data_IF_554231355793
#
_entry.id   IF_554231355793
#
_cell.length_a   1.000
_cell.length_b   1.000
_cell.length_c   1.000
_cell.angle_alpha   90.00
_cell.angle_beta   90.00
_cell.angle_gamma   90.00
#
_symmetry.space_group_name_H-M   'P 1'
#
loop_
_entity.id
_entity.type
_entity.pdbx_description
1 polymer ?
#
# COMPACT_ATOMS: atom_id res chain seq x y z
N UNK A 1 11.33 1.32 41.03
CA UNK A 1 11.14 2.10 39.26
C UNK A 1 11.25 3.39 39.01
N UNK A 2 12.49 3.94 38.75
CA UNK A 2 12.67 5.66 38.47
C UNK A 2 12.18 5.65 37.06
N UNK A 3 11.63 6.46 36.35
CA UNK A 3 10.91 7.27 35.52
C UNK A 3 12.01 7.35 34.59
N UNK A 4 12.07 7.02 32.93
CA UNK A 4 13.31 7.43 32.02
C UNK A 4 13.24 8.90 31.83
N UNK A 5 14.40 9.46 31.79
CA UNK A 5 14.22 11.07 31.29
C UNK A 5 13.89 10.92 29.66
N UNK A 6 12.87 11.93 29.69
CA UNK A 6 12.36 12.26 28.13
C UNK A 6 13.40 13.39 27.69
N UNK A 7 15.02 13.17 26.91
CA UNK A 7 15.28 13.90 26.43
C UNK A 7 14.87 14.15 25.02
N UNK A 8 14.16 15.43 24.75
CA UNK A 8 14.35 16.43 23.50
C UNK A 8 13.30 15.94 22.31
N UNK A 9 12.27 16.52 22.27
CA UNK A 9 11.57 15.96 21.28
C UNK A 9 12.06 16.73 19.89
N UNK A 10 12.87 15.86 18.89
CA UNK A 10 13.36 16.24 17.51
C UNK A 10 11.89 16.46 16.75
N UNK A 11 11.63 17.70 16.21
CA UNK A 11 10.38 17.65 14.68
C UNK A 11 11.39 18.08 13.50
N UNK A 12 11.42 17.18 12.67
CA UNK A 12 11.72 17.54 11.64
C UNK A 12 10.33 17.49 10.53
N UNK A 13 10.15 19.04 9.84
CA UNK A 13 9.55 19.20 8.63
C UNK A 13 9.88 19.64 7.32
N UNK A 14 9.69 18.19 6.61
CA UNK A 14 9.44 17.74 5.22
C UNK A 14 7.83 17.55 4.63
N UNK A 15 7.84 18.13 3.31
CA UNK A 15 6.58 18.78 2.42
C UNK A 15 5.92 17.23 2.72
N UNK A 16 5.01 17.17 3.11
CA UNK A 16 3.78 15.91 3.18
C UNK A 16 3.76 15.12 4.78
N UNK A 17 4.61 15.35 5.78
CA UNK A 17 4.67 14.58 6.97
C UNK A 17 5.47 15.35 7.95
N UNK A 18 4.96 15.50 9.05
CA UNK A 18 5.11 15.80 10.46
C UNK A 18 6.12 14.28 11.02
N UNK A 19 7.27 13.97 10.91
CA UNK A 19 7.66 13.19 11.84
C UNK A 19 8.23 13.74 13.17
N UNK A 20 7.47 13.25 14.29
CA UNK A 20 8.27 13.18 15.70
C UNK A 20 8.88 11.93 16.17
N UNK A 21 9.96 12.15 16.54
CA UNK A 21 10.47 11.07 17.43
C UNK A 21 10.88 11.44 18.69
N UNK A 22 10.58 10.48 19.46
CA UNK A 22 10.70 10.82 21.30
C UNK A 22 12.34 9.70 21.52
N UNK A 23 13.23 10.61 21.66
CA UNK A 23 14.42 9.95 22.07
C UNK A 23 14.14 9.52 23.62
N UNK A 24 14.56 8.29 24.55
CA UNK A 24 14.74 8.03 25.23
C UNK A 24 15.65 7.39 26.16
N UNK A 25 16.56 8.08 26.72
CA UNK A 25 17.82 7.91 27.70
C UNK A 25 17.87 7.08 28.86
N UNK A 26 18.32 5.78 28.97
CA UNK A 26 18.55 5.63 30.22
C UNK A 26 19.61 4.91 31.06
N UNK A 27 19.89 5.01 31.86
CA UNK A 27 21.40 4.82 32.58
C UNK A 27 21.08 2.75 32.97
N UNK A 28 21.86 2.45 32.60
CA UNK A 28 22.06 0.58 32.34
C UNK A 28 22.74 0.27 33.60
N UNK A 29 21.57 -0.69 35.25
CA UNK A 29 21.99 -0.86 35.94
C UNK A 29 22.78 -2.21 35.80
N UNK A 30 23.78 -2.74 35.53
CA UNK A 30 24.44 -3.65 35.06
C UNK A 30 23.73 -4.73 36.39
N UNK A 31 23.42 -4.80 37.61
CA UNK A 31 22.58 -5.57 38.60
C UNK A 31 21.14 -5.65 38.12
N UNK A 32 21.08 -5.12 37.51
CA UNK A 32 19.13 -5.46 36.81
C UNK A 32 19.43 -6.48 35.95
N UNK A 33 17.98 -7.54 36.32
CA UNK A 33 18.13 -8.75 35.43
C UNK A 33 17.64 -8.36 33.92
N UNK A 34 16.25 -7.30 34.33
CA UNK A 34 15.28 -7.03 33.35
C UNK A 34 16.15 -6.44 32.10
N UNK A 35 17.36 -5.62 32.14
CA UNK A 35 18.30 -4.76 31.53
C UNK A 35 19.62 -5.89 31.38
N UNK A 36 19.54 -6.96 31.23
CA UNK A 36 20.50 -7.97 30.82
C UNK A 36 20.24 -8.20 28.87
N UNK A 37 18.78 -8.26 28.52
CA UNK A 37 18.39 -7.75 26.95
C UNK A 37 18.02 -6.63 26.82
N UNK A 38 18.76 -6.44 25.59
CA UNK A 38 18.56 -4.94 25.27
C UNK A 38 17.56 -4.83 24.14
N UNK A 39 17.03 -4.23 23.46
CA UNK A 39 15.96 -4.02 22.85
C UNK A 39 16.57 -3.86 21.29
N UNK A 40 16.23 -4.54 20.16
CA UNK A 40 16.60 -4.39 18.95
C UNK A 40 16.81 -2.94 18.26
N UNK A 41 17.40 -2.78 17.93
CA UNK A 41 17.77 -1.74 17.39
C UNK A 41 18.46 -0.55 18.73
N UNK A 42 18.41 -0.65 19.46
CA UNK A 42 19.13 0.45 20.64
C UNK A 42 20.67 0.02 20.65
N UNK A 43 21.01 1.89 20.73
CA UNK A 43 22.20 2.26 20.99
C UNK A 43 22.74 2.23 22.50
N UNK A 44 24.09 1.57 22.38
CA UNK A 44 24.52 2.01 23.63
C UNK A 44 25.65 2.36 23.61
N UNK A 45 25.31 3.35 24.47
CA UNK A 45 26.76 4.27 24.92
C UNK A 45 27.39 4.76 26.01
N UNK A 46 28.95 4.30 25.99
CA UNK A 46 29.42 4.75 27.36
C UNK A 46 30.23 6.18 27.57
N UNK A 47 29.76 6.82 28.66
CA UNK A 47 30.18 8.23 28.99
C UNK A 47 30.59 7.95 30.52
N UNK A 48 32.16 8.26 30.75
CA UNK A 48 32.58 7.87 32.06
C UNK A 48 32.53 6.22 32.56
N UNK A 49 32.04 5.78 33.52
CA UNK A 49 32.02 4.58 34.58
C UNK A 49 30.29 4.52 34.11
N UNK A 50 29.47 5.16 33.40
CA UNK A 50 28.21 4.77 33.22
C UNK A 50 27.88 4.44 31.74
N UNK A 51 27.09 3.36 31.74
CA UNK A 51 26.27 2.87 30.04
C UNK A 51 25.03 3.42 30.08
N UNK A 52 24.31 4.37 29.06
CA UNK A 52 23.27 4.55 28.48
C UNK A 52 22.93 3.41 27.23
N UNK A 53 21.85 3.37 27.30
CA UNK A 53 20.63 3.18 26.69
C UNK A 53 19.95 4.32 25.91
N UNK A 54 20.38 3.98 24.87
CA UNK A 54 19.27 5.55 23.72
C UNK A 54 18.34 4.41 23.04
N UNK A 55 17.32 4.50 23.19
CA UNK A 55 16.11 3.74 21.97
C UNK A 55 15.13 5.41 21.46
N UNK A 56 14.86 4.91 20.00
CA UNK A 56 14.35 6.03 19.54
C UNK A 56 12.45 5.08 19.63
N UNK A 57 12.04 6.05 19.87
CA UNK A 57 10.51 5.27 19.09
C UNK A 57 9.71 6.18 18.21
N UNK A 58 9.69 5.80 17.35
CA UNK A 58 8.94 6.49 16.35
C UNK A 58 7.37 6.54 16.64
N UNK A 59 7.34 7.58 16.67
CA UNK A 59 5.76 8.17 17.39
C UNK A 59 4.98 8.74 15.93
N UNK A 60 4.41 7.74 15.12
CA UNK A 60 3.62 7.73 13.96
C UNK A 60 2.14 8.44 14.37
N UNK A 61 2.51 9.25 15.31
CA UNK A 61 0.95 9.79 15.84
C UNK A 61 1.21 11.32 16.29
N UNK A 62 0.01 12.25 15.14
CA UNK A 62 -0.70 13.77 15.67
C UNK A 62 -0.51 13.60 17.02
N UNK A 63 0.65 14.71 17.73
CA UNK A 63 0.32 15.28 19.45
C UNK A 63 -1.16 15.94 18.89
N UNK A 64 -2.26 15.18 19.98
CA UNK A 64 -3.38 15.56 20.11
C UNK A 64 -4.30 15.77 19.31
N UNK A 65 -3.95 15.47 17.71
CA UNK A 65 -4.90 15.73 16.90
C UNK A 65 -6.40 14.21 16.95
N UNK A 66 -7.23 13.99 16.64
CA UNK A 66 -7.81 12.53 16.02
C UNK A 66 -7.60 11.91 14.81
N UNK A 67 -6.16 11.74 14.72
CA UNK A 67 -5.58 11.34 13.73
C UNK A 67 -6.20 12.10 11.88
N UNK A 68 -5.26 11.97 11.40
CA UNK A 68 -5.79 11.68 10.08
C UNK A 68 -6.67 10.73 9.94
N UNK A 69 -8.34 10.84 9.57
CA UNK A 69 -8.88 10.07 9.13
C UNK A 69 -8.67 9.49 7.67
N UNK A 70 -7.71 8.75 7.38
CA UNK A 70 -7.39 7.62 6.25
C UNK A 70 -8.77 7.49 6.03
N UNK A 71 -9.46 7.44 5.06
CA UNK A 71 -10.54 6.72 4.55
C UNK A 71 -10.22 5.88 3.68
N UNK A 72 -9.70 4.73 3.90
CA UNK A 72 -9.58 3.22 2.82
C UNK A 72 -10.66 3.11 2.08
N UNK A 73 -11.64 3.61 2.31
CA UNK A 73 -12.73 4.00 0.78
C UNK A 73 -12.22 4.61 -0.05
N UNK A 74 -11.54 5.95 -0.09
CA UNK A 74 -10.88 6.69 -0.92
C UNK A 74 -9.10 5.70 -1.53
N UNK A 75 -8.81 4.89 -0.89
CA UNK A 75 -7.90 4.26 -1.82
C UNK A 75 -8.25 2.87 -2.67
N UNK A 76 -9.71 3.08 -3.26
CA UNK A 76 -10.70 1.77 -3.02
C UNK A 76 -10.64 0.89 -4.56
N UNK A 77 -9.92 1.65 -5.55
CA UNK A 77 -10.21 1.20 -7.10
C UNK A 77 -8.67 1.17 -7.23
N UNK A 78 -8.53 -0.30 -7.76
CA UNK A 78 -7.17 -1.27 -8.68
C UNK A 78 -8.34 -1.62 -9.41
N UNK A 79 -7.63 -1.17 -11.09
CA UNK A 79 -8.60 -1.62 -12.21
C UNK A 79 -7.45 -0.84 -13.37
N UNK A 80 -8.03 -2.33 -14.62
CA UNK A 80 -7.65 -1.84 -15.50
C UNK A 80 -7.16 -0.52 -16.10
N UNK A 81 -6.76 0.43 -16.82
CA UNK A 81 -7.29 0.76 -17.52
C UNK A 81 -6.53 0.95 -18.80
N UNK A 82 -7.31 1.07 -20.12
CA UNK A 82 -6.70 1.56 -21.65
C UNK A 82 -7.23 2.93 -21.94
N UNK A 83 -6.33 3.97 -22.53
CA UNK A 83 -5.62 4.80 -22.53
C UNK A 83 -5.85 5.25 -24.26
N UNK A 84 -6.35 5.10 -25.17
CA UNK A 84 -5.83 5.34 -26.63
C UNK A 84 -6.67 7.00 -27.22
N UNK A 85 -5.87 7.72 -27.00
CA UNK A 85 -6.31 9.04 -27.77
C UNK A 85 -7.01 9.04 -28.52
N UNK A 86 -6.49 8.52 -29.70
CA UNK A 86 -7.37 8.38 -31.18
C UNK A 86 -8.45 7.35 -31.29
N UNK A 87 -8.86 6.51 -29.91
CA UNK A 87 -9.89 5.60 -30.63
C UNK A 87 -11.49 6.09 -30.30
N UNK A 88 -12.73 5.60 -30.68
CA UNK A 88 -13.60 6.02 -30.42
C UNK A 88 -13.84 6.20 -28.88
N UNK A 89 -13.53 5.28 -28.55
CA UNK A 89 -13.67 5.45 -26.78
C UNK A 89 -12.34 5.71 -26.29
N UNK A 90 -11.87 6.53 -25.52
CA UNK A 90 -10.62 6.80 -25.34
C UNK A 90 -10.09 6.64 -24.51
N UNK A 91 -11.36 6.23 -23.32
CA UNK A 91 -10.85 5.39 -21.81
C UNK A 91 -11.74 4.57 -21.47
N UNK A 92 -11.26 3.55 -21.63
CA UNK A 92 -11.76 1.98 -21.25
C UNK A 92 -11.51 1.75 -19.56
N UNK A 93 -12.21 1.19 -18.77
CA UNK A 93 -11.92 1.07 -17.55
C UNK A 93 -12.51 -0.57 -17.09
N UNK A 94 -11.73 -1.59 -16.91
CA UNK A 94 -12.68 -2.84 -16.02
C UNK A 94 -13.42 -2.50 -15.08
N UNK A 95 -13.28 -2.00 -14.20
CA UNK A 95 -14.08 -1.20 -12.96
C UNK A 95 -15.68 -0.30 -13.32
N UNK A 96 -15.77 0.38 -15.19
CA UNK A 96 -16.59 0.98 -15.03
C UNK A 96 -17.71 -0.36 -15.97
N UNK A 97 -19.12 0.02 -16.26
CA UNK A 97 -19.94 -0.88 -16.73
C UNK A 97 -20.52 -0.56 -18.23
N UNK A 98 -20.20 0.65 -17.85
CA UNK A 98 -20.19 0.84 -19.55
C UNK A 98 -18.85 0.53 -20.82
N UNK A 99 -17.87 0.55 -20.25
CA UNK A 99 -16.33 0.17 -20.76
C UNK A 99 -16.12 -0.94 -20.65
N UNK A 100 -16.14 -2.47 -19.46
CA UNK A 100 -15.74 -3.12 -18.96
C UNK A 100 -15.83 -4.59 -20.02
N UNK A 101 -16.89 -4.19 -21.07
CA UNK A 101 -17.37 -5.34 -21.73
C UNK A 101 -16.93 -5.13 -23.30
N UNK A 102 -15.99 -4.31 -23.34
CA UNK A 102 -14.53 -3.97 -24.33
C UNK A 102 -13.67 -4.84 -23.56
N UNK A 103 -13.46 -5.32 -22.77
CA UNK A 103 -12.68 -6.31 -22.05
C UNK A 103 -12.57 -7.58 -22.49
N UNK A 104 -11.83 -8.12 -22.79
CA UNK A 104 -12.04 -9.95 -23.04
C UNK A 104 -10.58 -10.65 -22.41
N UNK A 105 -11.07 -11.89 -21.61
CA UNK A 105 -10.20 -12.44 -20.34
C UNK A 105 -10.26 -13.91 -21.10
N UNK A 106 -9.10 -14.02 -21.48
CA UNK A 106 -8.53 -15.97 -21.72
C UNK A 106 -9.83 -16.13 -22.93
N UNK A 107 -9.81 -14.71 -23.76
CA UNK A 107 -10.74 -15.26 -25.55
C UNK A 107 -12.07 -14.99 -25.15
N UNK A 108 -12.56 -14.59 -24.01
CA UNK A 108 -13.85 -14.50 -23.42
C UNK A 108 -14.28 -13.08 -23.45
N UNK A 109 -15.07 -12.76 -23.55
CA UNK A 109 -15.41 -10.65 -23.54
C UNK A 109 -16.16 -11.20 -22.41
N UNK A 110 -16.22 -9.70 -21.31
CA UNK A 110 -16.81 -9.63 -20.25
C UNK A 110 -18.54 -9.18 -20.53
N UNK A 111 -18.58 -9.79 -19.89
CA UNK A 111 -20.76 -9.20 -20.10
C UNK A 111 -21.30 -7.97 -19.89
N UNK A 112 -22.24 -7.50 -20.75
CA UNK A 112 -22.49 -6.09 -20.50
C UNK A 112 -23.04 -5.69 -19.28
N UNK A 113 -22.57 -4.71 -18.65
CA UNK A 113 -23.30 -4.07 -17.30
C UNK A 113 -22.44 -4.65 -16.48
N UNK A 114 -21.12 -5.79 -16.40
CA UNK A 114 -20.82 -5.95 -15.16
C UNK A 114 -19.45 -4.82 -14.74
N UNK A 115 -18.65 -5.41 -13.83
CA UNK A 115 -17.61 -4.54 -13.48
C UNK A 115 -16.62 -5.93 -13.28
N UNK A 116 -14.96 -5.75 -13.87
CA UNK A 116 -14.22 -6.61 -13.43
C UNK A 116 -12.99 -6.41 -12.34
N UNK A 117 -12.64 -6.99 -11.36
CA UNK A 117 -12.21 -7.36 -10.19
C UNK A 117 -10.86 -7.56 -11.08
N UNK A 118 -9.61 -6.83 -11.09
CA UNK A 118 -8.68 -6.71 -11.11
C UNK A 118 -7.90 -8.04 -10.78
N UNK A 119 -8.24 -8.25 -9.82
CA UNK A 119 -7.48 -9.93 -8.58
C UNK A 119 -7.82 -10.82 -9.66
N UNK A 120 -9.37 -10.94 -10.46
CA UNK A 120 -9.79 -12.11 -10.88
C UNK A 120 -9.25 -11.74 -12.26
N UNK A 121 -9.13 -10.75 -13.02
CA UNK A 121 -8.43 -10.28 -14.34
C UNK A 121 -6.93 -10.76 -14.36
N UNK A 122 -6.22 -10.68 -13.54
CA UNK A 122 -4.93 -10.52 -13.47
C UNK A 122 -4.47 -11.79 -12.37
N UNK A 123 -4.53 -13.00 -12.49
CA UNK A 123 -4.22 -13.86 -11.65
C UNK A 123 -2.79 -14.39 -10.89
N UNK A 124 -2.85 -14.43 -10.36
CA UNK A 124 -1.31 -14.82 -9.62
C UNK A 124 -0.46 -15.99 -10.09
N UNK A 125 0.85 -15.63 -10.55
CA UNK A 125 1.31 -16.16 -11.07
C UNK A 125 1.39 -17.46 -12.74
N UNK A 126 -0.26 -17.16 -12.80
CA UNK A 126 -0.56 -17.61 -14.07
C UNK A 126 -0.84 -16.59 -15.15
N UNK A 127 -0.28 -17.09 -16.15
CA UNK A 127 -0.66 -15.87 -17.31
C UNK A 127 -2.16 -15.61 -17.76
N UNK A 128 -2.58 -14.74 -18.38
CA UNK A 128 -3.80 -14.61 -18.39
C UNK A 128 -3.72 -14.07 -19.95
N UNK A 129 -4.35 -14.19 -21.22
CA UNK A 129 -4.38 -13.20 -22.20
C UNK A 129 -5.47 -12.72 -22.30
N UNK A 130 -5.77 -11.01 -22.46
CA UNK A 130 -6.51 -10.21 -22.65
C UNK A 130 -6.28 -9.25 -23.67
N UNK A 131 -7.25 -9.04 -24.24
CA UNK A 131 -7.49 -7.97 -25.22
C UNK A 131 -8.50 -7.06 -24.68
N UNK A 132 -8.50 -5.54 -25.27
CA UNK A 132 -9.37 -4.44 -25.33
C UNK A 132 -9.53 -4.04 -26.79
N UNK A 133 -11.14 -3.90 -26.91
CA UNK A 133 -11.50 -3.30 -27.68
C UNK A 133 -11.55 -1.88 -27.80
N UNK A 134 -11.82 -0.43 -28.99
CA UNK A 134 -11.47 0.04 -28.92
C UNK A 134 -12.33 1.02 -28.97
N UNK A 135 -13.58 0.45 -29.10
CA UNK A 135 -14.96 0.88 -29.67
C UNK A 135 -15.28 1.44 -31.29
N UNK A 136 -14.26 0.85 -32.33
CA UNK A 136 -14.51 0.69 -33.82
C UNK A 136 -15.78 -0.29 -33.73
N UNK A 137 -15.67 -1.22 -32.95
CA UNK A 137 -17.33 -2.61 -33.73
C UNK A 137 -18.41 -2.87 -32.39
N UNK A 138 -19.53 -2.84 -32.77
CA UNK A 138 -20.39 -2.88 -31.74
C UNK A 138 -20.02 -4.73 -30.97
N UNK A 139 -20.24 -5.22 -29.68
CA UNK A 139 -19.86 -5.47 -28.59
C UNK A 139 -21.44 -6.30 -28.20
N UNK A 140 -21.61 -7.34 -27.98
CA UNK A 140 -21.30 -8.54 -28.29
C UNK A 140 -19.97 -9.09 -29.50
N UNK A 141 -18.67 -9.16 -29.78
CA UNK A 141 -18.30 -9.63 -30.37
C UNK A 141 -17.67 -10.69 -30.84
N UNK A 142 -16.34 -11.57 -31.27
CA UNK A 142 -15.13 -12.68 -31.53
C UNK A 142 -14.55 -11.64 -31.16
N UNK A 143 -13.17 -12.43 -30.27
CA UNK A 143 -11.71 -11.94 -29.49
C UNK A 143 -11.16 -11.42 -30.58
N UNK A 144 -11.28 -11.92 -32.05
CA UNK A 144 -10.67 -11.32 -33.27
C UNK A 144 -10.41 -9.89 -33.66
N UNK A 145 -12.05 -9.34 -33.30
CA UNK A 145 -12.21 -8.13 -33.43
C UNK A 145 -11.78 -6.94 -32.46
N UNK A 146 -11.18 -7.41 -31.20
CA UNK A 146 -10.08 -6.67 -30.92
C UNK A 146 -9.38 -5.64 -31.00
N UNK A 147 -8.64 -4.78 -30.42
CA UNK A 147 -7.67 -4.21 -31.39
C UNK A 147 -6.29 -3.99 -30.58
N UNK A 148 -6.43 -4.58 -29.28
CA UNK A 148 -4.91 -4.66 -28.50
C UNK A 148 -4.59 -5.79 -28.08
N UNK A 149 -3.84 -6.81 -27.90
CA UNK A 149 -3.66 -8.14 -27.11
C UNK A 149 -2.31 -8.05 -26.47
N UNK A 150 -2.89 -8.37 -25.28
CA UNK A 150 -1.52 -8.78 -24.11
C UNK A 150 -1.61 -9.74 -23.35
N UNK A 151 -0.27 -10.29 -22.91
CA UNK A 151 -0.22 -11.11 -21.91
C UNK A 151 -0.10 -10.64 -20.80
N UNK A 152 -0.91 -11.04 -19.65
CA UNK A 152 -0.23 -10.46 -18.08
C UNK A 152 -0.63 -11.62 -17.11
N UNK A 153 0.75 -11.19 -15.91
CA UNK A 153 0.81 -12.44 -15.01
C UNK A 153 0.80 -11.78 -13.51
N UNK A 154 0.30 -11.64 -12.97
CA UNK A 154 0.06 -11.17 -11.43
C UNK A 154 1.41 -11.77 -10.98
N UNK A 155 2.09 -11.09 -10.06
CA UNK A 155 3.23 -11.34 -9.40
C UNK A 155 3.05 -11.97 -7.67
N UNK A 156 3.03 -12.81 -7.77
CA UNK A 156 2.70 -13.92 -6.41
C UNK A 156 4.19 -12.83 -5.47
N UNK A 157 3.39 -12.40 -4.75
CA UNK A 157 4.45 -11.82 -3.10
C UNK A 157 3.98 -10.05 -2.97
N UNK A 158 2.73 -10.09 -3.67
CA UNK A 158 1.78 -8.44 -3.16
C UNK A 158 0.82 -9.25 -2.39
N UNK A 159 0.96 -9.98 -1.20
CA UNK A 159 0.25 -10.25 -0.29
C UNK A 159 -0.49 -8.86 0.40
N UNK A 160 -1.50 -8.91 0.11
CA UNK A 160 -2.40 -8.08 0.94
C UNK A 160 -1.72 -7.29 1.90
N UNK A 161 -0.82 -6.36 2.17
CA UNK A 161 -0.53 -5.85 3.91
C UNK A 161 -1.55 -5.40 4.21
N UNK A 162 -1.86 -6.34 4.77
CA UNK A 162 -2.92 -6.08 5.42
C UNK A 162 -2.56 -4.76 6.19
N UNK A 163 -3.36 -3.78 6.17
CA UNK A 163 -3.04 -2.46 6.95
C UNK A 163 -2.55 -2.89 8.18
N UNK A 164 -1.15 -2.85 9.03
CA UNK A 164 -0.48 -3.40 9.97
C UNK A 164 -1.07 -2.01 11.01
N UNK A 165 -1.80 -1.00 10.70
CA UNK A 165 -2.89 0.05 11.55
C UNK A 165 -4.58 -0.80 11.34
N UNK A 166 -4.33 -1.57 12.40
CA UNK A 166 -5.65 -2.22 12.77
C UNK A 166 -6.21 -0.91 13.38
N UNK A 167 -6.93 -0.36 13.19
CA UNK A 167 -7.50 0.64 13.76
C UNK A 167 -8.97 0.42 14.21
N UNK A 168 -8.30 -0.55 15.75
CA UNK A 168 -9.56 -0.98 16.60
C UNK A 168 -10.32 0.78 17.32
N UNK A 169 -11.68 0.90 17.30
CA UNK A 169 -12.54 1.52 17.72
C UNK A 169 -12.34 2.02 19.27
#
# INVERSE_FOLDING_TARGET
MRRPNVDREEKRVTRGATWSGKKYQEELDPNDPNQRSLPTGAITQTSGNKKYLTTCTNTMYPANGTGAVVDVSLMDALYLQMDVPSAQLPRLKSNDTNTSNRLYIDGVEVANGEKVDIFTAVPCGQPSQQAWEDGGNAVPAPVSNADFFYTVTGKCDFNQRPSQTVLTQ
#
